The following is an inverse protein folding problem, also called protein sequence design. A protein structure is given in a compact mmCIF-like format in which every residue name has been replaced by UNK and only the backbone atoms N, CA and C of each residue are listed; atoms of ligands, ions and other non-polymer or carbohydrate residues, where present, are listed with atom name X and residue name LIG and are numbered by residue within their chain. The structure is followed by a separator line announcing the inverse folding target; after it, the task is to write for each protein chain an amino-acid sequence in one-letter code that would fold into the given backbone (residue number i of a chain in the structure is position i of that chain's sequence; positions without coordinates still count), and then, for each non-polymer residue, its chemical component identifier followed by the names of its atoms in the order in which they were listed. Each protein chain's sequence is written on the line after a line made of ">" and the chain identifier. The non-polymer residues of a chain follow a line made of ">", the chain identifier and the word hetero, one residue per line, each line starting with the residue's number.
data_IF_032318308454
#
_entry.id   IF_032318308454
#
_cell.length_a   1.000
_cell.length_b   1.000
_cell.length_c   1.000
_cell.angle_alpha   90.00
_cell.angle_beta   90.00
_cell.angle_gamma   90.00
#
_symmetry.space_group_name_H-M   'P 1'
#
loop_
_entity.id
_entity.type
_entity.pdbx_description
1 polymer ?
#
# COMPACT_ATOMS: atom_id res chain seq x y z
N UNK A 1 -5.00 7.42 12.53
CA UNK A 1 -5.16 9.00 13.49
C UNK A 1 -4.46 8.67 15.05
N UNK A 2 -4.77 7.50 15.74
CA UNK A 2 -4.29 7.38 16.78
C UNK A 2 -3.14 7.19 17.60
N UNK A 3 -2.53 6.66 16.68
CA UNK A 3 -0.99 6.99 16.83
C UNK A 3 -0.44 7.97 16.30
N UNK A 4 -0.43 8.94 15.27
CA UNK A 4 -0.44 9.65 15.41
C UNK A 4 -0.52 10.98 16.10
N UNK A 5 -1.38 11.12 16.68
CA UNK A 5 -2.00 11.99 17.85
C UNK A 5 -1.26 11.28 18.90
N UNK A 6 -1.16 10.23 19.43
CA UNK A 6 -0.47 9.86 20.34
C UNK A 6 1.35 10.26 20.77
N UNK A 7 1.67 10.30 19.36
CA UNK A 7 3.13 10.95 18.82
C UNK A 7 3.07 12.30 18.81
N UNK A 8 2.22 13.31 18.73
CA UNK A 8 2.27 14.81 18.82
C UNK A 8 2.07 14.76 17.32
N UNK A 9 2.05 13.80 16.26
CA UNK A 9 2.38 14.27 14.57
C UNK A 9 0.97 14.72 14.18
N UNK A 10 -0.03 14.64 14.77
CA UNK A 10 -1.30 15.32 13.92
C UNK A 10 -1.22 16.31 12.97
N UNK A 11 -0.15 17.32 13.67
CA UNK A 11 0.57 18.80 12.78
C UNK A 11 1.64 19.10 12.74
N UNK A 12 2.18 17.78 12.98
CA UNK A 12 4.13 17.27 12.38
C UNK A 12 4.38 17.14 10.70
N UNK A 13 5.58 17.50 11.09
CA UNK A 13 6.08 16.78 10.00
C UNK A 13 6.61 15.04 9.92
N UNK A 14 5.15 14.53 10.35
CA UNK A 14 5.20 12.74 10.17
C UNK A 14 6.35 11.93 8.79
N UNK A 15 6.81 13.09 7.78
CA UNK A 15 8.07 12.10 6.88
C UNK A 15 9.03 11.89 7.67
N UNK A 16 9.52 13.46 8.00
CA UNK A 16 11.20 13.46 8.86
C UNK A 16 10.73 12.57 10.42
N UNK A 17 9.77 12.12 11.27
CA UNK A 17 9.65 11.51 12.32
C UNK A 17 10.16 9.99 11.54
N UNK A 18 9.51 9.74 10.77
CA UNK A 18 9.28 8.52 10.04
C UNK A 18 10.89 7.89 9.22
N UNK A 19 10.84 8.58 9.22
CA UNK A 19 12.81 9.27 7.89
C UNK A 19 13.89 9.12 8.44
N UNK A 20 14.27 9.75 9.55
CA UNK A 20 14.77 10.07 10.05
C UNK A 20 15.25 10.21 11.49
N UNK A 21 14.25 8.88 12.30
CA UNK A 21 14.35 8.44 13.22
C UNK A 21 13.95 6.47 13.50
N UNK A 22 14.63 6.40 14.27
CA UNK A 22 14.68 4.71 14.61
C UNK A 22 12.57 4.34 14.50
N UNK A 23 11.91 5.54 14.72
CA UNK A 23 10.59 5.07 14.96
C UNK A 23 9.71 4.43 13.42
N UNK A 24 10.20 4.82 12.35
CA UNK A 24 9.94 4.47 10.85
C UNK A 24 9.95 3.02 10.87
N UNK A 25 11.10 2.36 11.37
CA UNK A 25 11.03 0.86 11.36
C UNK A 25 9.82 0.05 12.43
N UNK A 26 10.08 1.23 13.66
CA UNK A 26 9.02 0.35 14.74
C UNK A 26 7.85 0.51 14.16
N UNK A 27 6.98 1.21 13.79
CA UNK A 27 5.51 1.85 12.80
C UNK A 27 5.00 0.50 12.05
N UNK A 28 6.49 0.49 11.25
CA UNK A 28 6.06 -0.56 10.06
C UNK A 28 6.21 -1.90 10.65
N UNK A 29 6.95 -2.50 11.50
CA UNK A 29 6.86 -3.67 12.10
C UNK A 29 5.49 -4.28 13.34
N UNK A 30 5.10 -2.73 13.63
CA UNK A 30 3.74 -2.81 14.35
C UNK A 30 2.63 -2.36 13.21
N UNK A 31 2.84 -2.24 11.72
CA UNK A 31 1.72 -2.85 11.09
C UNK A 31 1.22 -1.81 10.84
N UNK A 32 1.29 -0.31 11.65
CA UNK A 32 0.54 1.29 11.36
C UNK A 32 0.80 1.69 10.35
N UNK A 33 2.34 1.58 9.66
CA UNK A 33 2.28 2.34 8.38
C UNK A 33 3.43 1.44 7.52
N UNK A 34 2.64 1.11 6.17
CA UNK A 34 4.03 0.57 5.46
C UNK A 34 4.21 0.99 4.36
N UNK A 35 5.68 1.16 4.37
CA UNK A 35 6.10 1.98 3.38
C UNK A 35 6.16 1.36 2.14
N UNK A 36 6.08 1.70 0.64
CA UNK A 36 6.61 1.46 -0.89
C UNK A 36 7.39 2.40 -1.13
N UNK A 37 8.63 1.69 -1.34
CA UNK A 37 9.96 2.78 -1.59
C UNK A 37 10.42 2.36 -2.43
N UNK A 38 11.44 2.98 -3.44
CA UNK A 38 11.88 3.62 -4.22
C UNK A 38 11.03 3.38 -5.79
N UNK A 39 9.80 3.84 -5.41
CA UNK A 39 9.29 4.01 -6.63
C UNK A 39 9.36 4.98 -7.74
N UNK A 40 8.83 5.45 -8.96
CA UNK A 40 9.39 6.78 -9.78
C UNK A 40 7.75 7.28 -9.14
N UNK A 41 8.81 8.73 -9.78
CA UNK A 41 7.16 9.71 -9.39
C UNK A 41 6.09 10.11 -10.76
N UNK A 42 5.51 8.75 -10.74
CA UNK A 42 4.45 8.25 -11.64
C UNK A 42 3.00 8.26 -11.04
N UNK A 43 1.80 7.70 -11.89
CA UNK A 43 0.54 7.34 -11.56
C UNK A 43 0.81 5.64 -11.34
N UNK A 44 0.04 5.40 -10.04
CA UNK A 44 -0.05 3.97 -10.00
C UNK A 44 -1.41 3.68 -9.55
N UNK A 45 -1.48 2.36 -10.27
CA UNK A 45 -3.30 1.92 -9.59
C UNK A 45 -2.64 1.17 -8.68
N UNK A 46 -3.80 1.19 -7.76
CA UNK A 46 -3.95 0.20 -6.75
C UNK A 46 -5.11 -1.11 -6.82
N UNK A 47 -4.75 -2.06 -6.64
CA UNK A 47 -5.62 -3.24 -6.10
C UNK A 47 -5.66 -3.92 -5.00
N UNK A 48 -6.76 -4.36 -4.29
CA UNK A 48 -6.56 -4.57 -2.79
C UNK A 48 -7.71 -5.26 -2.54
N UNK A 49 -7.07 -6.76 -2.13
CA UNK A 49 -7.57 -7.70 -2.03
C UNK A 49 -7.55 -8.47 -0.08
N UNK A 50 -8.89 -9.11 0.00
CA UNK A 50 -8.75 -9.32 1.51
C UNK A 50 -9.29 -10.91 1.70
N UNK A 51 -8.31 -11.92 2.30
CA UNK A 51 -8.43 -13.69 2.77
C UNK A 51 -7.99 -14.12 1.28
N UNK A 52 -8.57 -15.22 1.04
CA UNK A 52 -7.88 -16.08 -0.60
C UNK A 52 -8.71 -15.53 -1.42
N UNK A 53 -8.15 -15.25 -2.14
CA UNK A 53 -8.59 -15.00 -3.94
C UNK A 53 -8.24 -15.58 -5.02
N UNK A 54 -9.67 -16.13 -5.66
CA UNK A 54 -9.47 -17.17 -6.62
C UNK A 54 -8.86 -16.73 -8.02
N UNK A 55 -9.23 -15.18 -7.64
CA UNK A 55 -8.46 -14.43 -8.98
C UNK A 55 -7.26 -13.61 -8.56
N UNK A 56 -6.19 -14.00 -9.31
CA UNK A 56 -5.39 -13.25 -9.33
C UNK A 56 -4.56 -12.26 -10.32
N UNK A 57 -4.73 -10.99 -9.79
CA UNK A 57 -4.59 -9.61 -10.66
C UNK A 57 -3.13 -9.73 -11.44
N UNK A 58 -2.56 -10.11 -10.95
CA UNK A 58 -0.96 -11.11 -11.47
C UNK A 58 -1.13 -12.31 -11.12
N UNK A 59 -0.89 -12.96 -12.53
CA UNK A 59 -0.04 -14.44 -12.57
C UNK A 59 1.48 -14.22 -11.98
N UNK A 60 1.71 -15.08 -10.54
CA UNK A 60 2.92 -15.13 -9.90
C UNK A 60 4.16 -14.91 -10.65
N UNK A 61 3.96 -15.55 -11.90
CA UNK A 61 5.34 -14.82 -13.34
C UNK A 61 5.11 -13.84 -13.53
N UNK A 62 4.05 -12.78 -13.60
CA UNK A 62 4.05 -11.68 -14.35
C UNK A 62 4.49 -10.20 -13.34
N UNK A 63 4.44 -10.63 -12.11
CA UNK A 63 4.86 -9.88 -10.95
C UNK A 63 6.42 -9.45 -11.25
N UNK A 64 6.65 -8.49 -11.07
CA UNK A 64 7.89 -8.02 -11.24
C UNK A 64 8.73 -7.58 -9.65
N UNK A 65 8.06 -7.09 -9.08
CA UNK A 65 8.26 -7.45 -7.87
C UNK A 65 7.21 -8.13 -6.58
N UNK A 66 7.45 -9.02 -5.37
CA UNK A 66 7.14 -9.68 -4.53
C UNK A 66 7.64 -9.47 -3.15
N UNK A 67 6.53 -8.77 -2.36
CA UNK A 67 7.16 -8.72 -0.80
C UNK A 67 6.57 -9.44 -0.04
N UNK A 68 6.76 -10.14 0.98
CA UNK A 68 5.86 -9.98 1.76
C UNK A 68 6.50 -10.49 3.27
N UNK A 69 5.46 -10.90 4.04
CA UNK A 69 6.48 -10.61 5.79
C UNK A 69 5.42 -9.08 6.07
N UNK A 70 4.88 -8.68 5.62
CA UNK A 70 4.66 -7.13 5.90
C UNK A 70 3.38 -7.61 6.59
N UNK A 71 2.96 -6.95 8.12
CA UNK A 71 2.24 -6.45 9.36
C UNK A 71 0.93 -5.35 8.89
N UNK A 72 0.11 -5.40 8.77
CA UNK A 72 -1.23 -4.10 8.92
C UNK A 72 -2.22 -4.31 10.14
N UNK A 73 -2.08 -3.28 10.35
CA UNK A 73 -3.36 -3.12 11.51
C UNK A 73 -4.13 -2.01 10.86
N UNK A 74 -5.23 -3.09 10.75
CA UNK A 74 -6.88 -2.09 10.53
C UNK A 74 -7.52 -1.59 11.73
N UNK A 75 -7.75 -0.17 11.59
CA UNK A 75 -8.82 0.45 12.38
C UNK A 75 -10.14 0.31 12.13
N UNK A 76 -9.89 -0.05 10.99
CA UNK A 76 -11.33 0.32 9.84
C UNK A 76 -11.55 0.37 8.40
N UNK A 77 -10.03 1.15 8.01
CA UNK A 77 -9.85 1.97 6.80
C UNK A 77 -8.21 1.43 6.49
N UNK A 78 -8.36 0.92 5.17
CA UNK A 78 -6.47 1.47 4.83
C UNK A 78 -6.43 2.43 4.04
N UNK A 79 -5.46 3.39 4.24
CA UNK A 79 -5.56 4.56 3.10
C UNK A 79 -4.17 4.60 2.55
N UNK A 80 -4.18 4.37 1.12
CA UNK A 80 -2.90 4.76 0.35
C UNK A 80 -3.01 6.78 0.09
N UNK A 81 -1.55 6.56 0.27
CA UNK A 81 -1.29 8.33 -0.01
C UNK A 81 0.18 8.74 -0.20
N UNK A 82 1.07 9.10 -1.21
CA UNK A 82 2.07 9.88 -1.63
C UNK A 82 3.10 10.24 -0.38
N UNK A 83 4.14 9.78 -0.40
CA UNK A 83 4.55 10.13 1.22
C UNK A 83 5.18 11.66 1.19
N UNK A 84 4.81 12.26 -0.17
CA UNK A 84 4.84 14.40 0.29
C UNK A 84 3.69 14.66 1.06
N UNK A 85 2.67 13.71 1.19
CA UNK A 85 1.90 14.46 1.89
C UNK A 85 1.84 13.98 3.53
N UNK A 86 2.98 13.68 3.98
CA UNK A 86 3.76 13.02 5.23
C UNK A 86 4.26 14.16 6.03
N UNK A 87 4.27 14.92 5.43
CA UNK A 87 5.03 16.66 5.51
C UNK A 87 3.94 17.49 6.39
N UNK A 88 2.58 17.21 6.17
CA UNK A 88 2.09 18.05 7.02
C UNK A 88 0.49 17.00 6.73
N UNK A 89 0.28 16.06 7.52
CA UNK A 89 -0.82 15.02 7.58
C UNK A 89 -2.40 15.56 7.60
N UNK A 90 -2.42 16.82 7.71
CA UNK A 90 -3.23 17.39 7.99
C UNK A 90 -4.10 17.78 6.55
N UNK A 91 -3.45 17.52 5.73
CA UNK A 91 -3.80 17.67 3.99
C UNK A 91 -4.31 16.69 3.38
N UNK A 92 -4.18 15.44 4.22
CA UNK A 92 -4.74 13.96 3.15
C UNK A 92 -6.19 14.27 3.67
N UNK A 93 -6.77 14.48 2.49
CA UNK A 93 -8.08 14.37 2.11
C UNK A 93 -8.29 13.18 1.01
N UNK A 94 -9.37 12.95 0.87
CA UNK A 94 -9.90 12.51 -0.41
C UNK A 94 -9.57 12.28 -1.68
N UNK A 95 -9.18 13.72 -1.84
CA UNK A 95 -8.81 13.86 -2.86
C UNK A 95 -7.20 14.07 -3.78
N UNK A 96 -6.36 13.51 -2.68
CA UNK A 96 -4.94 12.84 -2.86
C UNK A 96 -4.76 12.04 -2.20
N UNK A 97 -5.60 10.84 -1.65
CA UNK A 97 -5.73 9.43 -1.02
C UNK A 97 -6.83 8.48 -1.24
N UNK A 98 -6.21 7.84 -1.41
CA UNK A 98 -6.94 6.04 -1.95
C UNK A 98 -7.61 5.62 -0.62
N UNK A 99 -8.95 5.41 -0.80
CA UNK A 99 -9.27 4.84 0.99
C UNK A 99 -10.36 3.43 0.88
N UNK A 100 -9.93 2.45 1.35
CA UNK A 100 -10.74 0.95 1.01
C UNK A 100 -11.22 1.40 2.41
N UNK A 101 -12.53 0.27 2.37
CA UNK A 101 -13.05 0.22 3.88
C UNK A 101 -12.63 -1.23 4.00
N UNK A 102 -11.88 -1.50 5.27
CA UNK A 102 -11.64 -2.71 6.20
C UNK A 102 -12.22 -3.38 7.28
N UNK A 103 -12.44 -4.54 7.46
CA UNK A 103 -12.47 -5.02 8.81
C UNK A 103 -11.64 -4.68 9.97
N UNK A 104 -11.94 -4.41 11.21
CA UNK A 104 -10.74 -4.18 11.86
C UNK A 104 -10.03 -5.34 12.71
N UNK A 105 -8.76 -4.91 12.61
CA UNK A 105 -8.03 -6.41 12.90
C UNK A 105 -6.67 -6.41 12.80
N UNK A 106 -6.09 -7.56 13.11
CA UNK A 106 -4.59 -7.91 11.73
C UNK A 106 -4.61 -8.58 10.96
N UNK A 107 -3.67 -8.43 9.91
CA UNK A 107 -3.77 -8.67 8.61
C UNK A 107 -1.72 -9.11 8.25
N UNK A 108 -1.88 -10.29 7.48
CA UNK A 108 -0.16 -10.43 6.66
C UNK A 108 -0.47 -9.40 5.37
N UNK A 109 -0.05 -8.98 5.32
CA UNK A 109 0.05 -8.41 3.88
C UNK A 109 1.20 -8.77 2.87
N UNK A 110 1.14 -9.14 1.89
CA UNK A 110 1.71 -8.89 0.55
C UNK A 110 1.88 -8.09 -0.25
N UNK A 111 2.37 -7.06 -1.17
CA UNK A 111 2.86 -6.55 -2.01
C UNK A 111 3.56 -7.19 -2.95
N UNK A 112 2.39 -6.82 -4.61
CA UNK A 112 3.12 -7.69 -5.67
C UNK A 112 2.79 -6.09 -6.26
N UNK A 113 4.08 -5.54 -7.44
CA UNK A 113 4.18 -4.81 -8.41
C UNK A 113 4.30 -5.12 -9.66
N UNK A 114 3.73 -4.76 -10.49
CA UNK A 114 4.22 -5.10 -11.75
C UNK A 114 3.45 -4.06 -12.75
N UNK A 115 3.25 -4.36 -14.32
CA UNK A 115 2.25 -3.52 -15.10
C UNK A 115 1.40 -4.23 -15.22
N UNK A 116 -0.19 -3.79 -15.66
CA UNK A 116 -1.39 -4.19 -15.70
C UNK A 116 -1.14 -4.47 -17.53
N UNK A 117 -1.08 -6.03 -17.65
CA UNK A 117 -1.33 -6.78 -18.92
C UNK A 117 -2.31 -6.70 -19.84
N UNK A 118 -2.54 -6.84 -21.07
CA UNK A 118 -3.78 -6.25 -21.96
C UNK A 118 -5.02 -7.09 -21.50
N UNK A 119 -5.13 -8.39 -20.79
CA UNK A 119 -5.72 -9.38 -20.61
C UNK A 119 -6.42 -9.44 -19.00
N UNK A 120 -6.07 -8.07 -18.40
CA UNK A 120 -6.83 -7.88 -17.02
C UNK A 120 -8.51 -7.60 -16.95
N UNK A 121 -8.95 -8.33 -17.04
CA UNK A 121 -10.48 -8.78 -17.32
C UNK A 121 -11.96 -7.59 -15.91
N UNK A 122 -10.97 -6.68 -15.13
CA UNK A 122 -11.78 -6.55 -13.91
C UNK A 122 -11.61 -5.50 -13.72
N UNK A 123 -11.25 -4.33 -14.58
CA UNK A 123 -11.39 -2.86 -14.41
C UNK A 123 -12.93 -3.07 -15.03
N UNK A 124 -13.67 -1.81 -14.75
CA UNK A 124 -14.64 -1.03 -16.15
C UNK A 124 -14.17 -1.15 -17.30
N UNK A 125 -14.51 -1.15 -17.94
CA UNK A 125 -13.71 -0.72 -19.43
C UNK A 125 -13.57 1.14 -19.39
N UNK A 126 -13.22 1.68 -19.88
CA UNK A 126 -12.97 3.01 -20.19
C UNK A 126 -14.03 3.55 -20.90
N UNK A 127 -14.85 4.31 -20.79
CA UNK A 127 -15.85 5.37 -21.80
C UNK A 127 -15.07 5.80 -22.59
N UNK A 128 -14.72 4.49 -24.06
CA UNK A 128 -14.17 5.08 -24.79
C UNK A 128 -13.09 4.00 -25.55
N UNK A 129 -12.78 3.79 -27.35
CA UNK A 129 -12.11 3.14 -27.84
C UNK A 129 -10.60 3.10 -27.67
N UNK A 130 -10.22 3.76 -26.77
CA UNK A 130 -8.85 4.01 -26.68
C UNK A 130 -8.69 2.95 -26.31
N UNK A 131 -6.82 2.04 -26.81
CA UNK A 131 -6.62 0.74 -26.03
C UNK A 131 -5.74 1.05 -25.43
N UNK A 132 -6.18 0.33 -24.41
CA UNK A 132 -5.70 0.69 -22.60
C UNK A 132 -4.34 0.18 -23.02
N UNK A 133 -2.92 1.34 -23.36
CA UNK A 133 -1.74 1.02 -23.06
C UNK A 133 -1.28 -0.18 -21.69
N UNK A 134 -0.96 -0.65 -22.31
CA UNK A 134 -0.25 -2.35 -20.73
C UNK A 134 0.30 -1.70 -20.25
N UNK A 135 0.97 -0.28 -20.17
CA UNK A 135 1.96 -0.22 -19.08
C UNK A 135 1.96 1.53 -17.95
N UNK A 136 1.04 0.97 -17.32
CA UNK A 136 0.12 1.63 -15.71
C UNK A 136 0.60 0.66 -14.99
N UNK A 137 1.90 0.91 -14.11
CA UNK A 137 2.49 0.29 -13.01
C UNK A 137 0.89 -0.13 -12.15
N UNK A 138 1.21 -1.55 -11.63
CA UNK A 138 0.21 -1.84 -10.70
C UNK A 138 0.84 -2.31 -9.16
N UNK A 139 0.08 -1.67 -8.21
CA UNK A 139 0.31 -2.49 -6.88
C UNK A 139 -0.54 -3.38 -6.58
N UNK A 140 -0.66 -4.69 -6.24
CA UNK A 140 -1.75 -5.29 -5.26
C UNK A 140 -1.03 -5.63 -3.94
N UNK A 141 -2.05 -4.74 -3.25
CA UNK A 141 -2.11 -5.46 -2.09
C UNK A 141 -3.21 -6.76 -1.49
N UNK A 142 -2.62 -7.45 -0.94
CA UNK A 142 -2.84 -9.07 -0.45
C UNK A 142 -3.24 -9.04 1.06
N UNK A 143 -3.96 -9.07 1.40
CA UNK A 143 -4.33 -8.61 2.71
C UNK A 143 -4.85 -9.94 3.34
N UNK A 144 -4.24 -10.76 3.89
CA UNK A 144 -4.84 -12.47 4.77
C UNK A 144 -4.68 -12.13 6.36
N UNK A 145 -6.34 -11.93 6.78
CA UNK A 145 -6.58 -12.10 8.62
C UNK A 145 -5.57 -12.80 8.47
N UNK A 146 -5.14 -12.41 9.85
CA UNK A 146 -4.04 -13.17 11.17
C UNK A 146 -4.59 -12.50 12.44
N UNK A 147 -4.56 -13.63 13.76
CA UNK A 147 -4.40 -13.44 14.72
C UNK A 147 -3.24 -12.69 15.79
N UNK A 148 -1.83 -13.11 14.95
CA UNK A 148 -0.88 -12.89 15.33
C UNK A 148 0.42 -12.61 14.36
N UNK A 149 0.11 -11.85 13.36
CA UNK A 149 0.78 -11.91 12.55
C UNK A 149 2.32 -11.50 12.74
N UNK A 150 3.30 -12.11 12.44
CA UNK A 150 4.65 -11.47 12.32
C UNK A 150 5.47 -10.70 11.48
N UNK A 151 6.08 -9.76 12.03
CA UNK A 151 6.86 -9.09 10.94
C UNK A 151 7.65 -10.21 10.20
N UNK A 152 8.32 -10.31 9.53
CA UNK A 152 9.32 -10.55 8.35
C UNK A 152 9.76 -9.89 7.38
N UNK A 153 8.96 -8.98 6.87
CA UNK A 153 9.81 -8.20 5.63
C UNK A 153 10.74 -7.37 6.00
N UNK A 154 10.95 -7.34 4.44
CA UNK A 154 12.79 -6.20 4.16
C UNK A 154 12.07 -4.90 3.92
N UNK A 155 12.65 -4.25 5.24
CA UNK A 155 12.72 -2.83 5.21
C UNK A 155 13.44 -2.14 3.86
N UNK A 156 14.34 -2.57 3.40
CA UNK A 156 15.12 -1.82 2.55
C UNK A 156 14.70 -2.40 1.04
N UNK A 157 13.27 -3.33 0.79
CA UNK A 157 12.60 -3.61 -0.02
C UNK A 157 12.51 -2.31 -1.28
N UNK A 158 13.25 -1.90 -2.30
CA UNK A 158 12.94 -0.96 -3.27
C UNK A 158 12.06 -1.83 -4.42
N UNK A 159 10.91 -0.87 -4.63
CA UNK A 159 9.94 -1.27 -5.61
C UNK A 159 9.98 -0.78 -7.06
N UNK A 160 11.00 -0.62 -7.43
CA UNK A 160 11.22 0.28 -8.63
C UNK A 160 10.65 -1.31 -9.61
N UNK A 161 10.57 -0.72 -10.73
CA UNK A 161 10.37 -1.55 -11.59
C UNK A 161 9.72 -1.06 -12.91
#
# INVERSE_FOLDING_TARGET
>A
MRYLDAHGLANGDALAYFTQTEHGGAVTREGIAVPILGVRSDYYDFAVTVGEVDEEIFNQNEAKIISRGWVFHSSGTLKIVGIGYFKDISRIGEQNSLSFKLKRGRYRLEILGGYRGANFSGAPAPLGDTPILSDTPVFHLRLTPSIEPKFSGDLETSFYF
#
